data_IF_366016634655
#
_entry.id   IF_366016634655
#
_cell.length_a   1.000
_cell.length_b   1.000
_cell.length_c   1.000
_cell.angle_alpha   90.00
_cell.angle_beta   90.00
_cell.angle_gamma   90.00
#
_symmetry.space_group_name_H-M   'P 1'
#
loop_
_entity.id
_entity.type
_entity.pdbx_description
1 polymer ?
#
# COMPACT_ATOMS: atom_id res chain seq x y z
N UNK A 1 -70.55 1.13 45.27
CA UNK A 1 -69.53 1.05 43.95
C UNK A 1 -68.44 1.31 44.15
N UNK A 2 -68.13 0.37 44.39
CA UNK A 2 -65.86 0.92 44.17
C UNK A 2 -65.04 0.27 43.16
N UNK A 3 -64.55 1.35 42.34
CA UNK A 3 -63.79 1.30 41.25
C UNK A 3 -62.50 0.35 41.83
N UNK A 4 -61.93 -0.56 41.65
CA UNK A 4 -60.74 -0.73 41.73
C UNK A 4 -59.58 -0.50 40.94
N UNK A 5 -59.51 0.58 40.92
CA UNK A 5 -58.23 0.92 39.88
C UNK A 5 -57.13 -0.13 39.61
N UNK A 6 -57.03 -1.08 38.54
CA UNK A 6 -56.13 -1.80 38.45
C UNK A 6 -54.45 -1.29 37.95
N UNK A 7 -53.86 -0.80 39.36
CA UNK A 7 -52.60 -0.36 39.31
C UNK A 7 -51.41 -1.32 39.02
N UNK A 8 -52.15 -2.61 38.82
CA UNK A 8 -50.74 -3.80 38.97
C UNK A 8 -50.56 -3.76 37.21
N UNK A 9 -51.17 -4.03 36.73
CA UNK A 9 -50.71 -4.38 35.28
C UNK A 9 -50.03 -3.50 34.57
N UNK A 10 -50.28 -2.00 34.58
CA UNK A 10 -49.28 -0.28 34.48
C UNK A 10 -47.93 -0.74 34.75
N UNK A 11 -47.50 -1.50 36.15
CA UNK A 11 -46.48 -1.41 36.78
C UNK A 11 -45.16 -2.61 35.63
N UNK A 12 -46.03 -3.64 35.91
CA UNK A 12 -46.15 -4.97 34.72
C UNK A 12 -45.29 -4.99 33.41
N UNK A 13 -46.01 -3.67 32.43
CA UNK A 13 -46.03 -3.80 31.28
C UNK A 13 -44.69 -2.73 31.35
N UNK A 14 -44.77 -1.97 32.23
CA UNK A 14 -43.21 -1.18 32.21
C UNK A 14 -42.18 -1.54 32.38
N UNK A 15 -41.66 -2.42 33.61
CA UNK A 15 -40.76 -3.17 33.71
C UNK A 15 -40.70 -4.16 32.85
N UNK A 16 -41.57 -4.84 31.96
CA UNK A 16 -41.00 -5.63 30.58
C UNK A 16 -40.59 -4.77 30.06
N UNK A 17 -40.95 -3.61 29.16
CA UNK A 17 -40.29 -3.05 28.22
C UNK A 17 -38.94 -2.60 28.39
N UNK A 18 -38.45 -2.12 30.24
CA UNK A 18 -37.19 -1.55 30.33
C UNK A 18 -36.22 -2.78 30.19
N UNK A 19 -36.51 -4.00 30.55
CA UNK A 19 -35.85 -5.12 30.47
C UNK A 19 -35.64 -5.34 29.20
N UNK A 20 -36.52 -5.11 28.35
CA UNK A 20 -37.00 -5.80 26.77
C UNK A 20 -35.34 -4.75 26.25
N UNK A 21 -35.52 -3.27 26.32
CA UNK A 21 -34.80 -2.45 26.19
C UNK A 21 -33.51 -2.55 26.37
N UNK A 22 -33.09 -2.29 27.70
CA UNK A 22 -31.51 -2.65 28.40
C UNK A 22 -30.81 -4.54 27.45
N UNK A 23 -32.03 -5.48 27.18
CA UNK A 23 -31.24 -6.65 26.66
C UNK A 23 -30.78 -6.10 25.02
N UNK A 24 -31.33 -5.34 24.71
CA UNK A 24 -31.15 -4.88 22.97
C UNK A 24 -30.00 -4.01 22.67
N UNK A 25 -29.68 -3.51 24.08
CA UNK A 25 -28.78 -2.31 23.80
C UNK A 25 -27.48 -3.03 24.41
N UNK A 26 -27.16 -4.17 24.60
CA UNK A 26 -26.21 -5.27 25.20
C UNK A 26 -25.76 -5.42 23.72
N UNK A 27 -26.19 -5.98 22.77
CA UNK A 27 -25.85 -6.73 21.91
C UNK A 27 -25.31 -5.63 20.28
N UNK A 28 -25.45 -4.64 21.30
CA UNK A 28 -24.71 -3.52 19.71
C UNK A 28 -23.25 -3.23 20.57
N UNK A 29 -22.61 -3.66 21.52
CA UNK A 29 -21.37 -3.30 21.90
C UNK A 29 -20.64 -4.31 20.98
N UNK A 30 -20.57 -4.20 19.89
CA UNK A 30 -19.98 -5.33 18.85
C UNK A 30 -18.97 -5.75 18.90
N UNK A 31 -18.25 -7.12 19.08
CA UNK A 31 -17.20 -7.50 18.43
C UNK A 31 -16.62 -6.83 17.51
N UNK A 32 -15.57 -6.09 17.98
CA UNK A 32 -14.66 -5.70 17.60
C UNK A 32 -13.45 -6.45 17.22
N UNK A 33 -13.39 -7.44 16.32
CA UNK A 33 -12.77 -8.90 16.49
C UNK A 33 -10.94 -7.28 16.38
N UNK A 34 -9.84 -7.83 17.02
CA UNK A 34 -8.74 -7.67 16.62
C UNK A 34 -8.37 -7.84 15.27
N UNK A 35 -8.37 -6.82 14.47
CA UNK A 35 -7.83 -6.78 13.14
C UNK A 35 -6.41 -7.72 13.15
N UNK A 36 -5.98 -8.86 12.16
CA UNK A 36 -4.56 -9.56 12.82
C UNK A 36 -3.84 -8.19 12.51
N UNK A 37 -2.89 -8.04 13.45
CA UNK A 37 -1.46 -7.33 13.17
C UNK A 37 -0.63 -7.83 12.24
N UNK A 38 -0.82 -6.82 10.78
CA UNK A 38 0.03 -6.90 10.08
C UNK A 38 1.79 -6.86 10.43
N UNK A 39 2.25 -7.81 9.88
CA UNK A 39 3.22 -7.76 10.09
C UNK A 39 4.19 -6.25 9.65
N UNK A 40 4.75 -5.79 10.26
CA UNK A 40 5.41 -4.46 9.68
C UNK A 40 5.85 -4.25 8.34
N UNK A 41 5.99 -3.23 7.52
CA UNK A 41 6.09 -3.32 5.96
C UNK A 41 7.86 -3.54 6.50
N UNK A 42 8.64 -4.25 5.31
CA UNK A 42 9.65 -4.45 5.18
C UNK A 42 10.16 -3.63 4.06
N UNK A 43 11.58 -3.16 4.67
CA UNK A 43 12.42 -2.56 3.06
C UNK A 43 13.27 -3.30 2.93
N UNK A 44 13.65 -2.82 1.58
CA UNK A 44 14.81 -3.42 0.83
C UNK A 44 15.06 -2.12 -0.02
N UNK A 45 16.73 -2.03 -0.25
CA UNK A 45 16.99 -0.57 -1.34
C UNK A 45 17.46 -1.52 -2.53
N UNK A 46 16.73 -0.70 -3.52
CA UNK A 46 16.82 -1.43 -4.71
C UNK A 46 17.78 -0.26 -6.06
N UNK A 47 18.63 -1.18 -6.58
CA UNK A 47 18.96 -0.47 -7.38
C UNK A 47 18.88 -1.23 -8.93
N UNK A 48 18.83 0.06 -9.93
CA UNK A 48 18.05 -0.75 -11.39
C UNK A 48 18.08 0.57 -12.30
N UNK A 49 17.93 0.19 -13.36
CA UNK A 49 17.43 0.68 -14.39
C UNK A 49 16.07 0.41 -15.12
N UNK A 50 15.01 1.82 -15.01
CA UNK A 50 13.94 1.76 -15.62
C UNK A 50 13.73 1.30 -16.97
N UNK A 51 13.05 0.46 -17.13
CA UNK A 51 12.93 0.01 -18.55
C UNK A 51 11.95 0.51 -19.40
N UNK A 52 10.25 0.70 -18.79
CA UNK A 52 9.50 1.33 -18.82
C UNK A 52 8.66 1.67 -18.18
N UNK A 53 7.83 2.95 -18.45
CA UNK A 53 6.62 3.71 -17.33
C UNK A 53 5.82 3.84 -17.75
N UNK A 54 4.67 2.91 -17.41
CA UNK A 54 3.12 2.79 -17.69
C UNK A 54 2.29 3.61 -16.44
N UNK A 55 2.51 4.64 -16.84
CA UNK A 55 1.41 5.79 -15.80
C UNK A 55 0.10 5.74 -15.86
N UNK A 56 -1.08 5.20 -16.75
CA UNK A 56 -2.21 4.51 -16.61
C UNK A 56 -2.34 3.50 -15.48
N UNK A 57 -0.99 2.63 -14.98
CA UNK A 57 -1.53 1.76 -14.46
C UNK A 57 -0.26 2.16 -12.60
N UNK A 58 0.00 3.28 -13.07
CA UNK A 58 0.82 3.64 -11.52
C UNK A 58 2.34 2.59 -11.69
N UNK A 59 1.97 2.02 -12.44
CA UNK A 59 3.75 1.31 -12.59
C UNK A 59 4.56 1.63 -13.02
N UNK A 60 5.66 1.11 -12.75
CA UNK A 60 7.46 1.08 -13.51
C UNK A 60 8.23 -0.11 -13.55
N UNK A 61 8.55 -0.55 -14.91
CA UNK A 61 9.14 -1.46 -14.86
C UNK A 61 10.76 -1.22 -14.79
N UNK A 62 11.19 -2.21 -13.88
CA UNK A 62 12.70 -1.95 -13.59
C UNK A 62 13.51 -3.54 -13.81
N UNK A 63 14.56 -3.13 -14.52
CA UNK A 63 16.15 -3.94 -14.71
C UNK A 63 17.13 -4.01 -13.43
N UNK A 64 16.55 -4.60 -12.01
CA UNK A 64 17.04 -4.92 -10.78
C UNK A 64 18.27 -5.81 -10.77
N UNK A 65 19.46 -5.27 -10.25
CA UNK A 65 20.32 -6.19 -9.96
C UNK A 65 19.66 -7.02 -8.64
N UNK A 66 20.70 -7.74 -7.54
CA UNK A 66 20.17 -8.43 -6.79
C UNK A 66 20.01 -7.50 -6.00
N UNK A 67 18.53 -7.70 -5.07
CA UNK A 67 17.75 -6.93 -3.51
C UNK A 67 18.26 -7.93 -2.93
N UNK A 68 18.84 -7.48 -1.84
CA UNK A 68 19.92 -8.89 -0.39
C UNK A 68 18.81 -9.02 0.16
N UNK A 69 18.51 -10.10 0.75
CA UNK A 69 17.77 -10.76 1.25
C UNK A 69 16.42 -10.65 1.41
N UNK A 70 16.16 -10.52 -0.15
CA UNK A 70 14.74 -10.41 -0.95
C UNK A 70 14.74 -10.81 -2.04
N UNK A 71 15.03 -10.50 -2.88
CA UNK A 71 15.31 -11.07 -4.42
C UNK A 71 15.95 -11.32 -5.25
N UNK A 72 16.74 -12.07 -6.24
CA UNK A 72 17.94 -11.90 -7.55
C UNK A 72 17.40 -11.19 -8.42
N UNK A 73 18.49 -10.64 -9.16
CA UNK A 73 18.56 -10.02 -10.02
C UNK A 73 17.44 -10.59 -11.35
N UNK A 74 16.58 -9.59 -11.67
CA UNK A 74 15.51 -9.95 -12.32
C UNK A 74 14.53 -8.43 -12.75
N UNK A 75 13.65 -8.43 -14.18
CA UNK A 75 13.32 -7.68 -14.77
C UNK A 75 11.75 -7.60 -14.56
N UNK A 76 11.37 -6.73 -13.48
CA UNK A 76 9.51 -6.58 -13.58
C UNK A 76 9.05 -5.44 -12.89
N UNK A 77 7.65 -5.24 -13.06
CA UNK A 77 7.05 -4.16 -13.12
C UNK A 77 6.56 -3.54 -10.96
N UNK A 78 7.24 -2.74 -10.39
CA UNK A 78 6.68 -2.20 -9.49
C UNK A 78 5.65 -1.15 -9.81
N UNK A 79 4.55 -1.51 -8.68
CA UNK A 79 3.84 0.02 -8.26
C UNK A 79 4.43 0.81 -7.82
N UNK A 80 4.19 2.25 -8.06
CA UNK A 80 4.15 3.33 -7.23
C UNK A 80 3.13 4.21 -6.46
N UNK A 81 2.91 4.56 -5.42
CA UNK A 81 2.22 4.93 -4.72
C UNK A 81 2.49 6.65 -4.52
N UNK A 82 3.03 7.40 -5.12
CA UNK A 82 3.34 8.60 -5.72
C UNK A 82 3.29 8.73 -7.35
N UNK A 83 2.03 8.74 -8.31
CA UNK A 83 2.42 9.06 -9.37
C UNK A 83 3.24 9.81 -10.01
N UNK A 84 3.17 11.17 -9.25
CA UNK A 84 4.19 11.99 -9.91
C UNK A 84 5.37 11.48 -9.74
N UNK A 85 5.99 11.00 -9.06
CA UNK A 85 7.57 10.53 -9.71
C UNK A 85 7.40 9.69 -10.80
N UNK A 86 6.43 9.14 -11.76
CA UNK A 86 6.40 8.54 -12.73
C UNK A 86 6.67 9.97 -13.59
N UNK A 87 6.11 10.69 -13.80
CA UNK A 87 6.87 11.94 -14.69
C UNK A 87 8.05 12.65 -14.98
N UNK A 88 8.76 12.32 -13.84
CA UNK A 88 9.88 12.58 -13.81
C UNK A 88 11.40 11.45 -13.95
N UNK A 89 10.95 10.16 -14.55
CA UNK A 89 11.16 8.33 -14.83
C UNK A 89 10.80 8.84 -16.09
N UNK A 90 11.97 8.22 -17.16
CA UNK A 90 12.15 8.12 -18.28
C UNK A 90 12.95 6.53 -18.67
N UNK A 91 12.46 6.01 -19.13
CA UNK A 91 13.26 4.54 -20.04
C UNK A 91 14.47 4.95 -20.13
N UNK A 92 15.40 3.99 -19.78
CA UNK A 92 17.20 3.99 -19.90
C UNK A 92 17.82 4.66 -18.45
N UNK A 93 16.91 5.09 -17.50
CA UNK A 93 16.88 6.07 -16.31
C UNK A 93 18.22 4.88 -15.41
N UNK A 94 19.06 4.93 -14.58
CA UNK A 94 19.21 4.41 -13.90
C UNK A 94 18.89 5.31 -12.56
N UNK A 95 18.10 4.40 -11.47
CA UNK A 95 17.72 4.81 -10.04
C UNK A 95 17.61 3.77 -8.84
N UNK A 96 17.83 4.20 -8.02
CA UNK A 96 17.52 3.55 -6.50
C UNK A 96 16.22 3.98 -6.11
N UNK A 97 16.15 3.16 -5.36
CA UNK A 97 14.75 3.17 -4.56
C UNK A 97 14.58 2.40 -3.37
N UNK A 98 13.57 2.17 -2.79
CA UNK A 98 13.04 1.27 -1.46
C UNK A 98 12.43 0.29 -1.75
N UNK A 99 12.04 -0.46 -2.43
CA UNK A 99 11.10 -1.82 -2.07
C UNK A 99 10.88 -1.97 -0.95
N UNK A 100 9.20 -1.49 -0.72
CA UNK A 100 8.77 -1.63 0.80
C UNK A 100 6.96 -2.98 0.54
N UNK A 101 7.62 -4.12 1.38
CA UNK A 101 7.10 -5.59 1.22
C UNK A 101 5.74 -5.21 2.45
N UNK A 102 4.68 -5.82 2.60
CA UNK A 102 3.92 -5.36 3.39
C UNK A 102 2.48 -6.89 2.83
N UNK A 103 3.15 -8.04 3.85
CA UNK A 103 2.22 -8.87 2.90
C UNK A 103 2.70 -9.54 1.72
N UNK A 104 1.87 -9.59 0.83
CA UNK A 104 1.81 -9.56 -0.69
C UNK A 104 1.80 -8.65 -1.64
N UNK A 105 2.12 -7.06 -1.19
CA UNK A 105 1.66 -6.35 -1.32
C UNK A 105 3.05 -5.30 -1.26
N UNK A 106 3.77 -5.09 -2.87
CA UNK A 106 4.87 -4.84 -3.11
C UNK A 106 4.73 -3.72 -3.86
N UNK A 107 5.69 -2.65 -3.36
CA UNK A 107 5.43 -1.01 -4.48
C UNK A 107 7.22 -0.48 -3.73
N UNK A 108 7.34 0.66 -4.94
CA UNK A 108 8.30 1.23 -4.50
C UNK A 108 7.83 2.81 -3.72
N UNK A 109 8.92 3.27 -3.12
CA UNK A 109 8.85 4.33 -2.23
C UNK A 109 10.11 5.04 -2.73
N UNK A 110 10.82 6.68 -2.95
CA UNK A 110 12.01 7.17 -2.24
C UNK A 110 12.70 6.94 -3.92
N UNK A 111 11.94 7.20 -4.98
CA UNK A 111 12.57 6.90 -6.15
C UNK A 111 13.80 7.75 -6.26
N UNK A 112 14.74 7.79 -6.89
CA UNK A 112 16.06 9.13 -6.90
C UNK A 112 16.60 8.34 -8.13
N UNK A 113 16.78 9.41 -9.33
CA UNK A 113 17.34 9.47 -10.45
C UNK A 113 18.43 9.73 -10.25
N UNK A 114 19.28 8.36 -10.33
CA UNK A 114 21.13 8.63 -9.80
C UNK A 114 21.55 9.09 -11.30
N UNK A 115 21.20 8.63 -12.64
CA UNK A 115 21.53 9.00 -14.06
C UNK A 115 20.42 9.38 -14.90
N UNK A 116 20.27 10.20 -15.24
CA UNK A 116 19.61 9.92 -16.91
C UNK A 116 19.84 9.54 -18.15
N UNK A 117 18.98 8.95 -18.66
CA UNK A 117 19.32 8.13 -20.10
C UNK A 117 19.73 9.32 -20.76
N UNK A 118 19.83 10.58 -20.94
CA UNK A 118 20.37 11.47 -21.88
C UNK A 118 22.27 11.69 -21.46
N UNK A 119 22.00 11.13 -20.52
CA UNK A 119 24.00 11.68 -20.03
C UNK A 119 24.78 10.28 -20.17
N UNK A 120 23.50 8.88 -20.47
CA UNK A 120 24.23 7.60 -20.71
C UNK A 120 24.48 7.51 -22.32
N UNK A 121 23.95 8.25 -23.24
CA UNK A 121 23.94 8.57 -24.66
C UNK A 121 25.09 9.81 -25.09
N UNK A 122 26.24 10.03 -24.15
CA UNK A 122 27.52 10.58 -24.92
C UNK A 122 27.77 9.51 -25.66
N UNK A 123 28.07 10.00 -27.11
CA UNK A 123 28.19 8.96 -28.07
C UNK A 123 30.07 8.85 -27.90
N UNK A 124 30.27 7.44 -27.45
CA UNK A 124 31.57 6.98 -28.04
C UNK A 124 32.55 7.95 -29.09
N UNK A 125 33.30 8.37 -28.72
CA UNK A 125 33.85 9.19 -29.93
C UNK A 125 34.41 8.39 -30.58
N UNK A 126 34.49 8.53 -32.24
CA UNK A 126 34.78 7.46 -33.06
C UNK A 126 36.44 7.36 -32.69
N UNK A 127 37.27 6.78 -31.99
CA UNK A 127 38.46 7.11 -32.07
C UNK A 127 38.80 6.73 -33.79
N UNK A 128 39.71 7.71 -33.67
CA UNK A 128 40.56 8.61 -34.82
C UNK A 128 41.36 6.71 -35.50
N UNK A 129 41.06 6.37 -36.57
CA UNK A 129 41.83 5.24 -37.18
C UNK A 129 42.84 5.50 -38.13
N UNK A 130 44.29 5.72 -37.39
CA UNK A 130 45.68 6.49 -38.27
C UNK A 130 45.93 5.25 -38.50
N UNK A 131 46.16 6.13 -39.93
CA UNK A 131 46.77 5.41 -41.56
C UNK A 131 47.84 4.23 -41.15
#
# INVERSE_FOLDING_TARGET
MRERTNLSGRTIILNAVIVAGISLAVCLLGCSSPKPAQPAPRRYSLNGRVVSVEKAKQQVVVDHGEITGFMMAMTMGYSVKNPTLLDSLSPEDQITADVVVNGDDVWLENIVVVKKADQAKAPASPEPKKP
#
